data_IF_619210017554
#
_entry.id   IF_619210017554
#
_cell.length_a   1.000
_cell.length_b   1.000
_cell.length_c   1.000
_cell.angle_alpha   90.00
_cell.angle_beta   90.00
_cell.angle_gamma   90.00
#
_symmetry.space_group_name_H-M   'P 1'
#
loop_
_entity.id
_entity.type
_entity.pdbx_description
1 polymer ?
#
# COMPACT_ATOMS: atom_id res chain seq x y z
N UNK A 1 15.97 -7.28 -25.60
CA UNK A 1 14.73 -7.89 -24.38
C UNK A 1 15.56 -7.80 -23.51
N UNK A 2 16.16 -8.73 -22.91
CA UNK A 2 16.60 -9.08 -21.33
C UNK A 2 16.85 -8.09 -20.95
N UNK A 3 17.61 -6.77 -21.56
CA UNK A 3 17.90 -5.93 -20.75
C UNK A 3 16.42 -5.01 -20.55
N UNK A 4 15.39 -4.65 -21.59
CA UNK A 4 14.86 -4.33 -21.17
C UNK A 4 13.96 -5.26 -20.07
N UNK A 5 13.75 -6.36 -19.98
CA UNK A 5 13.15 -7.17 -18.64
C UNK A 5 13.84 -6.97 -17.36
N UNK A 6 15.30 -7.07 -17.49
CA UNK A 6 15.76 -6.79 -16.60
C UNK A 6 15.61 -4.94 -15.86
N UNK A 7 15.47 -4.23 -16.63
CA UNK A 7 14.87 -3.24 -15.99
C UNK A 7 13.70 -2.87 -15.75
N UNK A 8 12.85 -3.77 -15.95
CA UNK A 8 11.12 -3.95 -15.84
C UNK A 8 11.43 -4.59 -14.40
N UNK A 9 11.89 -5.44 -14.38
CA UNK A 9 12.14 -6.34 -13.28
C UNK A 9 12.55 -5.19 -11.72
N UNK A 10 13.74 -4.81 -12.22
CA UNK A 10 13.85 -3.77 -10.82
C UNK A 10 13.11 -2.82 -10.55
N UNK A 11 12.45 -2.09 -11.80
CA UNK A 11 11.85 -1.00 -11.19
C UNK A 11 10.48 -1.61 -10.42
N UNK A 12 9.87 -2.88 -10.95
CA UNK A 12 8.73 -3.34 -10.05
C UNK A 12 9.15 -3.68 -8.85
N UNK A 13 10.39 -4.23 -8.52
CA UNK A 13 10.71 -4.39 -7.20
C UNK A 13 11.57 -3.17 -6.65
N UNK A 14 11.35 -2.07 -7.14
CA UNK A 14 11.76 -1.00 -6.22
C UNK A 14 10.68 -0.33 -5.68
N UNK A 15 9.06 -0.26 -6.39
CA UNK A 15 8.05 0.42 -6.91
C UNK A 15 7.57 -0.53 -5.29
N UNK A 16 7.27 -1.82 -5.61
CA UNK A 16 6.23 -2.49 -4.32
C UNK A 16 7.31 -2.16 -3.12
N UNK A 17 8.84 -2.04 -2.94
CA UNK A 17 9.42 -2.40 -2.04
C UNK A 17 8.81 -0.63 -1.18
N UNK A 18 9.10 0.20 -1.65
CA UNK A 18 8.69 1.92 -1.36
C UNK A 18 7.24 1.98 -1.17
N UNK A 19 6.26 1.28 -1.88
CA UNK A 19 5.03 1.24 -1.36
C UNK A 19 4.95 0.33 0.21
N UNK A 20 5.38 -0.59 0.12
CA UNK A 20 5.18 -1.18 1.48
C UNK A 20 5.94 -0.59 2.41
N UNK A 21 6.92 -0.01 2.11
CA UNK A 21 7.73 0.72 2.89
C UNK A 21 6.77 1.71 3.63
N UNK A 22 6.01 2.90 2.67
CA UNK A 22 5.68 3.91 2.82
C UNK A 22 4.76 3.50 3.76
N UNK A 23 3.78 2.27 3.40
CA UNK A 23 2.02 2.03 3.88
C UNK A 23 2.36 1.02 5.28
N UNK A 24 3.89 0.67 5.57
CA UNK A 24 4.58 0.00 6.79
C UNK A 24 4.46 1.48 8.22
N UNK A 25 4.85 1.93 7.53
CA UNK A 25 5.73 3.65 8.25
C UNK A 25 4.29 3.87 8.52
N UNK A 26 3.49 4.11 7.21
CA UNK A 26 2.69 5.16 7.85
C UNK A 26 1.36 4.50 8.53
N UNK A 27 0.95 3.26 8.54
CA UNK A 27 0.40 2.25 9.47
C UNK A 27 0.97 1.86 10.45
N UNK A 28 1.97 2.48 11.24
CA UNK A 28 2.65 2.02 12.33
C UNK A 28 2.04 3.15 12.91
N UNK A 29 2.62 4.70 11.92
CA UNK A 29 2.19 5.88 12.80
C UNK A 29 0.77 6.06 13.41
N UNK A 30 -0.36 5.78 12.23
CA UNK A 30 -1.48 5.65 12.45
C UNK A 30 -2.05 4.67 13.76
N UNK A 31 -1.84 3.70 13.78
CA UNK A 31 -1.57 2.33 14.68
C UNK A 31 -1.37 2.96 16.28
N UNK A 32 -0.03 3.90 16.12
CA UNK A 32 0.20 4.60 17.54
C UNK A 32 -0.57 5.74 17.66
N UNK A 33 -0.94 6.66 16.83
CA UNK A 33 -1.88 8.09 16.95
C UNK A 33 -3.47 7.00 17.67
N UNK A 34 -3.96 5.60 16.60
CA UNK A 34 -4.90 5.65 17.30
C UNK A 34 -5.47 4.29 18.43
N UNK A 35 -4.10 4.25 18.89
CA UNK A 35 -4.46 3.59 20.26
C UNK A 35 -4.32 4.53 21.24
N UNK A 36 -3.41 5.59 20.86
CA UNK A 36 -3.35 7.07 22.21
C UNK A 36 -4.31 7.33 21.83
N UNK A 37 -5.33 7.69 20.75
CA UNK A 37 -6.49 8.18 20.77
C UNK A 37 -7.78 7.41 21.93
N UNK A 38 -7.46 6.05 21.39
CA UNK A 38 -8.54 5.25 22.37
C UNK A 38 -8.12 5.24 24.00
N UNK A 39 -7.27 5.24 24.01
CA UNK A 39 -6.29 5.12 25.73
C UNK A 39 -7.03 6.37 26.02
N UNK A 40 -7.18 7.94 25.57
CA UNK A 40 -7.25 8.93 26.01
C UNK A 40 -8.82 9.12 26.44
N UNK A 41 -9.53 8.64 25.16
CA UNK A 41 -10.70 8.75 25.25
C UNK A 41 -11.71 6.93 24.91
N UNK A 42 -11.66 6.66 25.39
CA UNK A 42 -12.20 5.00 25.14
C UNK A 42 -13.96 5.34 24.49
N UNK A 43 -14.28 6.23 24.90
CA UNK A 43 -15.74 6.45 24.28
C UNK A 43 -16.12 6.59 22.77
N UNK A 44 -14.66 7.06 22.31
CA UNK A 44 -14.49 7.54 20.94
C UNK A 44 -14.01 5.88 20.01
N UNK A 45 -13.67 4.99 20.99
CA UNK A 45 -13.26 3.87 20.31
C UNK A 45 -14.50 3.55 18.76
N UNK A 46 -15.47 3.36 19.10
CA UNK A 46 -16.19 3.02 17.88
C UNK A 46 -16.26 4.10 16.63
N UNK A 47 -16.27 5.58 16.88
CA UNK A 47 -15.75 6.14 15.74
C UNK A 47 -13.96 5.74 15.22
N UNK A 48 -13.61 5.57 15.94
CA UNK A 48 -11.73 5.54 15.53
C UNK A 48 -11.56 4.55 14.49
N UNK A 49 -12.77 3.64 15.22
CA UNK A 49 -12.05 2.17 14.59
C UNK A 49 -13.03 2.07 13.45
N UNK A 50 -14.13 3.02 13.06
CA UNK A 50 -14.71 3.04 11.48
C UNK A 50 -13.92 3.88 11.05
N UNK A 51 -13.14 4.74 10.98
CA UNK A 51 -12.45 5.77 10.39
C UNK A 51 -10.90 4.72 9.92
N UNK A 52 -10.84 4.28 10.80
CA UNK A 52 -9.50 3.14 10.49
C UNK A 52 -9.89 2.14 9.21
N UNK A 53 -11.03 1.81 9.19
CA UNK A 53 -11.79 0.61 8.60
C UNK A 53 -11.76 1.48 7.08
N UNK A 54 -12.64 2.83 7.21
CA UNK A 54 -12.46 3.31 5.96
C UNK A 54 -11.13 3.34 5.43
N UNK A 55 -10.62 3.89 5.85
CA UNK A 55 -8.79 4.16 5.61
C UNK A 55 -8.25 2.49 5.02
N UNK A 56 -8.50 1.69 5.64
CA UNK A 56 -8.05 0.04 5.33
C UNK A 56 -8.37 -0.25 3.71
N UNK A 57 -9.53 -0.09 3.67
CA UNK A 57 -10.94 0.03 2.26
C UNK A 57 -10.00 0.67 1.15
N UNK A 58 -9.71 1.58 1.59
CA UNK A 58 -9.32 2.83 0.65
C UNK A 58 -7.50 2.18 0.30
N UNK A 59 -6.54 1.39 1.14
CA UNK A 59 -5.57 1.30 1.09
C UNK A 59 -5.66 -0.08 0.16
N UNK A 60 -6.96 -1.00 0.33
CA UNK A 60 -6.76 -2.24 -0.17
C UNK A 60 -6.81 -2.32 -1.83
N UNK A 61 -8.18 -1.20 -1.69
CA UNK A 61 -8.69 -0.34 -3.80
C UNK A 61 -7.46 -0.07 -4.16
N UNK A 62 -6.30 0.74 -3.34
CA UNK A 62 -5.34 0.88 -3.90
C UNK A 62 -3.88 -0.39 -4.44
N UNK A 63 -4.10 -1.07 -3.16
CA UNK A 63 -2.92 -2.28 -3.74
C UNK A 63 -3.48 -3.20 -4.61
N UNK A 64 -5.02 -3.36 -4.74
CA UNK A 64 -5.32 -3.86 -6.26
C UNK A 64 -4.83 -3.52 -7.07
N UNK A 65 -5.00 -2.21 -7.36
CA UNK A 65 -4.46 -1.50 -8.60
C UNK A 65 -2.95 -1.71 -8.83
N UNK A 66 -2.56 -1.42 -7.39
CA UNK A 66 -1.19 -1.63 -7.71
C UNK A 66 -0.59 -3.01 -7.91
N UNK A 67 -1.12 -3.93 -7.45
CA UNK A 67 -0.87 -5.36 -8.10
C UNK A 67 -1.23 -5.68 -9.59
N UNK A 68 -2.33 -5.51 -9.87
CA UNK A 68 -2.59 -5.07 -11.48
C UNK A 68 -1.73 -4.48 -12.39
N UNK A 69 -1.28 -3.50 -11.66
CA UNK A 69 -0.42 -2.92 -12.85
C UNK A 69 0.90 -3.71 -13.04
N UNK A 70 1.65 -4.30 -11.61
CA UNK A 70 2.29 -4.99 -11.66
C UNK A 70 2.56 -6.39 -12.43
N UNK A 71 0.92 -6.93 -12.64
CA UNK A 71 0.46 -8.12 -13.22
C UNK A 71 0.80 -7.68 -14.80
N UNK A 72 0.35 -6.45 -15.09
CA UNK A 72 0.19 -5.81 -16.62
C UNK A 72 2.03 -5.89 -16.46
N UNK A 73 3.06 -4.94 -15.92
CA UNK A 73 4.41 -5.10 -15.81
C UNK A 73 5.09 -6.42 -16.51
N UNK A 74 4.73 -7.30 -15.42
CA UNK A 74 5.24 -8.93 -15.43
C UNK A 74 5.00 -9.44 -16.39
N UNK A 75 3.81 -9.55 -17.01
CA UNK A 75 3.03 -10.16 -18.15
C UNK A 75 2.75 -9.86 -19.14
N UNK A 76 2.14 -8.48 -19.13
CA UNK A 76 1.70 -8.00 -21.25
C UNK A 76 3.15 -7.23 -21.10
N UNK A 77 3.92 -6.74 -20.74
CA UNK A 77 5.12 -5.66 -20.57
C UNK A 77 5.14 -4.17 -21.38
N UNK A 78 4.40 -3.31 -21.30
CA UNK A 78 3.65 -2.55 -22.40
C UNK A 78 5.11 -1.76 -22.76
N UNK A 79 6.04 -2.11 -22.36
CA UNK A 79 7.49 -1.20 -22.39
C UNK A 79 8.18 -2.35 -23.77
N UNK A 80 7.61 -3.28 -24.35
CA UNK A 80 8.15 -3.92 -25.01
C UNK A 80 7.86 -4.18 -26.36
N UNK A 81 6.66 -3.37 -26.45
CA UNK A 81 5.73 -3.19 -27.15
C UNK A 81 5.91 -2.22 -28.63
#
# INVERSE_FOLDING_TARGET
MDSILAATMGAVGTMLGLAFLGIGIGLGIMGARVAEAIGRNPETKSDVVQGVMIVAIVLAVLLLILFAFVFLLLFFNPLTV
#
